data_IF_051163813950
#
_entry.id   IF_051163813950
#
_cell.length_a   1.000
_cell.length_b   1.000
_cell.length_c   1.000
_cell.angle_alpha   90.00
_cell.angle_beta   90.00
_cell.angle_gamma   90.00
#
_symmetry.space_group_name_H-M   'P 1'
#
loop_
_entity.id
_entity.type
_entity.pdbx_description
1 polymer ?
#
# COMPACT_ATOMS: atom_id res chain seq x y z
N UNK A 1 9.83 5.71 -21.64
CA UNK A 1 8.78 6.68 -21.01
C UNK A 1 7.26 6.34 -21.66
N UNK A 2 7.35 6.07 -22.72
CA UNK A 2 5.75 6.09 -23.40
C UNK A 2 5.32 4.22 -22.30
N UNK A 3 5.89 3.31 -22.09
CA UNK A 3 5.50 2.22 -21.55
C UNK A 3 4.80 2.56 -20.02
N UNK A 4 6.18 3.17 -19.21
CA UNK A 4 5.56 3.41 -17.88
C UNK A 4 4.10 4.56 -17.74
N UNK A 5 4.47 5.55 -18.63
CA UNK A 5 3.21 6.42 -18.81
C UNK A 5 2.04 5.79 -19.19
N UNK A 6 2.01 4.89 -20.19
CA UNK A 6 0.88 4.17 -20.35
C UNK A 6 0.30 3.10 -19.03
N UNK A 7 1.39 2.93 -18.32
CA UNK A 7 0.91 1.84 -17.12
C UNK A 7 0.11 2.85 -16.22
N UNK A 8 0.88 3.62 -15.74
CA UNK A 8 0.10 5.06 -14.98
C UNK A 8 -1.32 5.09 -15.09
N UNK A 9 -1.89 5.41 -16.89
CA UNK A 9 -3.13 6.24 -17.01
C UNK A 9 -4.61 4.85 -16.50
N UNK A 10 -3.27 3.49 -16.38
CA UNK A 10 -4.62 2.40 -16.00
C UNK A 10 -4.77 1.88 -14.91
N UNK A 11 -3.59 2.25 -13.90
CA UNK A 11 -3.40 2.16 -12.55
C UNK A 11 -4.57 2.56 -11.23
N UNK A 12 -4.81 1.76 -10.75
CA UNK A 12 -5.91 2.18 -9.82
C UNK A 12 -4.96 1.74 -8.69
N UNK A 13 -4.99 3.18 -7.32
CA UNK A 13 -4.72 2.83 -6.10
C UNK A 13 -5.42 3.10 -5.24
N UNK A 14 -6.26 1.43 -4.08
CA UNK A 14 -6.54 2.09 -3.05
C UNK A 14 -5.90 2.89 -2.05
N UNK A 15 -6.53 3.52 -1.15
CA UNK A 15 -5.91 4.08 -0.21
C UNK A 15 -6.47 4.36 1.25
N UNK A 16 -6.05 4.25 2.48
CA UNK A 16 -6.70 4.14 3.45
C UNK A 16 -5.36 4.44 4.70
N UNK A 17 -6.15 5.45 5.41
CA UNK A 17 -5.60 5.88 7.04
C UNK A 17 -6.30 6.07 8.05
N UNK A 18 -5.76 5.84 10.00
CA UNK A 18 -6.36 6.70 10.88
C UNK A 18 -6.12 8.03 10.67
N UNK A 19 -6.13 8.30 11.59
CA UNK A 19 -6.13 9.96 11.84
C UNK A 19 -5.00 10.30 12.08
N UNK A 20 -4.05 9.52 12.59
CA UNK A 20 -2.62 10.26 12.80
C UNK A 20 -1.74 9.98 11.35
N UNK A 21 -2.82 9.36 10.20
CA UNK A 21 -1.84 9.20 8.66
C UNK A 21 -2.56 9.87 7.80
N UNK A 22 -3.41 10.52 8.47
CA UNK A 22 -4.49 11.92 7.38
C UNK A 22 -4.04 12.59 6.65
N UNK A 23 -3.00 13.93 7.24
CA UNK A 23 -2.08 14.60 6.39
C UNK A 23 -1.48 13.71 5.30
N UNK A 24 -1.03 12.54 5.60
CA UNK A 24 0.20 11.87 4.51
C UNK A 24 -0.80 11.05 3.27
N UNK A 25 -1.61 10.80 3.81
CA UNK A 25 -2.73 9.97 3.19
C UNK A 25 -3.17 10.90 1.73
N UNK A 26 -3.43 12.57 2.34
CA UNK A 26 -4.20 13.18 1.40
C UNK A 26 -3.01 13.90 0.50
N UNK A 27 -1.56 14.13 0.89
CA UNK A 27 -0.38 14.02 0.24
C UNK A 27 0.20 13.25 -1.19
N UNK A 28 -0.25 12.23 -0.41
CA UNK A 28 0.00 11.08 -1.13
C UNK A 28 -0.54 10.72 -2.19
N UNK A 29 -2.33 10.75 -2.07
CA UNK A 29 -2.72 10.75 -2.61
C UNK A 29 -3.25 11.96 -4.05
N UNK A 30 -3.04 13.45 -3.87
CA UNK A 30 -2.52 14.37 -4.70
C UNK A 30 -1.65 14.23 -5.50
N UNK A 31 -0.05 13.85 -4.86
CA UNK A 31 0.85 13.06 -5.92
C UNK A 31 0.60 12.20 -6.67
N UNK A 32 -0.47 11.06 -6.39
CA UNK A 32 -0.32 9.95 -7.24
C UNK A 32 -1.64 10.71 -8.56
N UNK A 33 -2.69 11.12 -8.07
CA UNK A 33 -3.95 11.88 -9.00
C UNK A 33 -2.62 12.53 -10.11
N UNK A 34 -1.82 14.10 -9.32
CA UNK A 34 -1.00 14.81 -10.52
C UNK A 34 -0.21 13.98 -11.43
N UNK A 35 0.31 12.45 -11.08
CA UNK A 35 0.76 11.41 -12.05
C UNK A 35 -0.54 10.64 -12.68
N UNK A 36 -1.71 10.95 -12.79
CA UNK A 36 -2.67 10.18 -13.68
C UNK A 36 -2.88 8.66 -12.95
N UNK A 37 -2.54 8.72 -11.87
CA UNK A 37 -3.40 7.51 -11.00
C UNK A 37 -4.32 7.49 -10.24
N UNK A 38 -5.36 7.07 -10.53
CA UNK A 38 -6.40 6.93 -10.18
C UNK A 38 -6.70 6.46 -8.35
N UNK A 39 -7.41 7.67 -7.87
CA UNK A 39 -6.87 6.84 -6.13
C UNK A 39 -8.51 6.56 -5.41
N UNK A 40 -8.44 5.52 -4.87
CA UNK A 40 -9.64 4.90 -4.49
C UNK A 40 -10.12 4.96 -2.74
N UNK A 41 -10.52 5.89 -2.53
CA UNK A 41 -9.94 6.51 -1.18
C UNK A 41 -11.33 6.14 0.03
N UNK A 42 -10.72 4.94 0.65
CA UNK A 42 -11.42 4.60 1.45
C UNK A 42 -11.49 4.88 3.28
N UNK A 43 -10.98 6.54 3.38
CA UNK A 43 -11.00 6.99 4.73
C UNK A 43 -9.83 6.74 5.50
N UNK A 44 -9.41 7.61 6.45
CA UNK A 44 -10.53 8.35 7.05
C UNK A 44 -10.44 9.50 6.48
N UNK A 45 -11.15 10.66 6.59
CA UNK A 45 -11.46 12.07 6.09
C UNK A 45 -11.20 13.35 6.71
N UNK A 46 -11.10 12.88 7.73
CA UNK A 46 -10.58 13.83 9.19
C UNK A 46 -9.42 13.66 10.28
N UNK A 47 -9.11 14.45 10.98
CA UNK A 47 -7.98 14.21 12.17
C UNK A 47 -8.88 13.60 13.32
N UNK A 48 -10.33 13.65 13.50
CA UNK A 48 -11.13 12.85 14.29
C UNK A 48 -10.19 11.66 14.57
N UNK A 49 -10.41 11.15 15.77
CA UNK A 49 -9.60 9.98 16.66
C UNK A 49 -10.87 8.37 15.73
N UNK A 50 -10.53 7.95 14.97
CA UNK A 50 -10.82 6.60 14.74
C UNK A 50 -9.50 5.16 14.58
N UNK A 51 -10.27 4.02 14.92
CA UNK A 51 -9.62 2.69 14.73
C UNK A 51 -8.99 2.41 13.60
N UNK A 52 -7.54 2.00 13.10
CA UNK A 52 -6.97 1.89 12.35
C UNK A 52 -6.99 0.46 11.14
N UNK A 53 -7.22 -0.90 12.55
CA UNK A 53 -8.22 -1.51 12.05
C UNK A 53 -9.24 -1.55 11.08
N UNK A 54 -10.04 -0.68 11.34
CA UNK A 54 -11.40 -0.66 10.55
C UNK A 54 -11.18 -0.40 9.16
N UNK A 55 -9.95 0.52 9.08
CA UNK A 55 -9.66 1.17 7.99
C UNK A 55 -8.94 -0.13 6.90
N UNK A 56 -7.62 -0.56 7.58
CA UNK A 56 -6.99 -1.69 6.90
C UNK A 56 -8.26 -2.81 6.56
N UNK A 57 -9.19 -2.85 7.22
CA UNK A 57 -10.19 -3.84 6.67
C UNK A 57 -10.80 -3.35 5.60
N UNK A 58 -11.32 -2.29 5.59
CA UNK A 58 -12.22 -1.96 4.60
C UNK A 58 -11.63 -1.78 3.00
N UNK A 59 -10.30 -1.09 3.08
CA UNK A 59 -8.88 -1.75 1.94
C UNK A 59 -8.35 -2.97 1.40
N UNK A 60 -8.66 -3.87 2.42
CA UNK A 60 -8.20 -5.02 2.19
C UNK A 60 -9.40 -6.27 1.53
N UNK A 61 -10.59 -5.66 1.86
CA UNK A 61 -11.70 -5.74 1.74
C UNK A 61 -11.68 -5.54 -0.09
N UNK A 62 -11.95 -4.36 -0.28
CA UNK A 62 -11.67 -4.22 -1.54
C UNK A 62 -10.30 -4.35 -2.81
N UNK A 63 -9.62 -4.84 -2.21
CA UNK A 63 -8.21 -5.53 -3.12
C UNK A 63 -8.57 -6.33 -3.44
N UNK A 64 -8.94 -8.05 -2.50
CA UNK A 64 -9.36 -9.18 -2.03
C UNK A 64 -10.90 -8.87 -3.00
N UNK A 65 -11.69 -8.33 -2.93
CA UNK A 65 -13.02 -8.55 -3.80
C UNK A 65 -12.82 -8.23 -5.17
N UNK A 66 -12.09 -7.44 -5.75
CA UNK A 66 -11.89 -6.71 -6.42
C UNK A 66 -12.50 -5.46 -7.09
N UNK A 67 -13.81 -4.94 -5.96
CA UNK A 67 -14.73 -4.02 -6.21
C UNK A 67 -14.80 -3.09 -7.09
N UNK A 68 -13.30 -2.17 -6.50
CA UNK A 68 -13.02 -1.01 -7.44
C UNK A 68 -12.01 -1.29 -8.38
N UNK A 69 -11.65 -2.59 -8.68
CA UNK A 69 -10.18 -2.84 -9.62
C UNK A 69 -9.15 -2.49 -9.41
N UNK A 70 -8.89 -1.70 -7.66
CA UNK A 70 -7.63 -2.06 -7.38
C UNK A 70 -7.23 -3.34 -6.92
N UNK A 71 -5.91 -3.01 -7.55
CA UNK A 71 -5.11 -4.28 -6.56
C UNK A 71 -3.97 -4.21 -5.88
N UNK A 72 -3.82 -2.91 -5.99
CA UNK A 72 -2.52 -2.66 -4.66
C UNK A 72 -3.22 -1.41 -3.82
N UNK A 73 -2.47 -1.35 -2.39
CA UNK A 73 -3.21 -0.15 -1.64
C UNK A 73 -2.08 0.56 -1.00
N UNK A 74 -1.94 1.46 -0.34
CA UNK A 74 -1.45 2.26 0.44
C UNK A 74 -2.04 2.27 1.83
N UNK A 75 -1.67 1.87 3.10
CA UNK A 75 -2.14 2.28 4.11
C UNK A 75 -1.24 3.05 4.87
N UNK A 76 -1.45 4.32 5.54
CA UNK A 76 -0.76 5.04 6.79
C UNK A 76 -1.46 5.12 7.90
N UNK A 77 -0.53 4.94 9.00
CA UNK A 77 -1.07 5.81 10.28
C UNK A 77 0.24 6.20 10.97
N UNK A 78 0.05 6.18 12.23
CA UNK A 78 1.41 7.57 13.32
C UNK A 78 2.70 6.66 12.83
N UNK A 79 2.66 4.86 13.05
CA UNK A 79 3.79 4.76 12.85
C UNK A 79 3.94 3.51 11.63
N UNK A 80 3.02 3.36 11.00
CA UNK A 80 2.21 2.53 9.71
C UNK A 80 2.46 1.18 9.86
N UNK A 81 2.83 0.85 12.05
CA UNK A 81 3.23 -0.61 12.48
C UNK A 81 1.89 -1.61 12.53
N UNK A 82 0.66 -0.39 13.13
CA UNK A 82 -0.48 -1.23 13.78
C UNK A 82 -1.22 -1.60 12.52
N UNK A 83 -1.01 -0.48 11.56
CA UNK A 83 -1.71 -0.83 10.30
C UNK A 83 -1.42 -1.75 9.36
N UNK A 84 0.25 -2.37 9.58
CA UNK A 84 0.33 -3.49 8.27
C UNK A 84 0.07 -4.49 8.86
N UNK A 85 0.18 -4.47 10.57
CA UNK A 85 -0.42 -5.98 11.52
C UNK A 85 -1.30 -6.23 11.26
N UNK A 86 -2.73 -5.44 11.05
CA UNK A 86 -3.83 -5.29 10.50
C UNK A 86 -4.28 -6.03 9.24
N UNK A 87 -3.59 -5.19 8.46
CA UNK A 87 -3.98 -5.79 7.09
C UNK A 87 -3.42 -7.44 6.79
N UNK A 88 -2.49 -7.60 7.54
CA UNK A 88 -1.40 -8.87 7.22
C UNK A 88 -2.44 -10.00 8.19
N UNK A 89 -3.80 -9.41 9.16
CA UNK A 89 -4.62 -10.61 9.40
C UNK A 89 -5.62 -11.03 8.26
N UNK A 90 -5.74 -9.98 6.96
CA UNK A 90 -6.86 -10.01 5.88
C UNK A 90 -5.85 -11.02 4.84
N UNK A 91 -6.80 -12.32 4.71
CA UNK A 91 -6.43 -13.43 3.50
C UNK A 91 -5.79 -12.42 2.41
N UNK A 92 -4.96 -13.34 1.93
CA UNK A 92 -4.55 -12.87 0.38
C UNK A 92 -4.24 -11.31 0.35
N UNK A 93 -3.85 -10.65 1.19
CA UNK A 93 -2.91 -9.52 1.56
C UNK A 93 -1.66 -9.83 2.16
N UNK A 94 -0.48 -9.25 1.27
CA UNK A 94 1.03 -8.71 1.77
C UNK A 94 1.12 -7.73 2.02
N UNK A 95 0.69 -7.52 3.03
CA UNK A 95 1.10 -5.68 3.31
C UNK A 95 2.85 -5.75 3.64
N UNK A 96 3.60 -4.70 3.38
CA UNK A 96 5.07 -4.57 4.34
C UNK A 96 4.85 -2.82 4.20
N UNK A 97 5.13 -3.11 6.10
CA UNK A 97 5.90 -1.70 6.40
C UNK A 97 7.38 -0.95 5.82
N UNK A 98 7.33 -0.24 5.24
CA UNK A 98 8.47 0.04 4.68
C UNK A 98 8.54 1.69 4.80
N UNK A 99 10.01 1.84 5.53
CA UNK A 99 10.67 3.15 6.10
C UNK A 99 11.56 3.77 5.72
N UNK A 100 11.91 2.76 4.12
CA UNK A 100 13.15 3.23 3.36
C UNK A 100 12.89 2.71 1.80
N UNK A 101 13.78 3.38 0.86
CA UNK A 101 13.24 3.12 -0.77
C UNK A 101 14.02 1.70 -0.59
N UNK A 102 14.96 1.01 -0.39
CA UNK A 102 15.46 -0.31 -0.44
C UNK A 102 14.22 -1.33 -0.76
N UNK A 103 14.00 -1.19 0.93
CA UNK A 103 13.05 -2.08 1.61
C UNK A 103 11.84 -1.89 0.73
N UNK A 104 11.19 -0.61 0.70
CA UNK A 104 9.66 -0.59 -0.59
C UNK A 104 9.96 -1.34 -2.18
N UNK A 105 11.74 -1.23 -2.25
CA UNK A 105 11.66 -2.21 -3.77
C UNK A 105 11.39 -3.51 -3.15
N UNK A 106 12.28 -3.70 -2.21
CA UNK A 106 12.55 -4.83 -1.95
C UNK A 106 11.00 -6.25 -1.95
N UNK A 107 10.39 -4.89 -1.43
CA UNK A 107 9.14 -5.82 -0.77
C UNK A 107 8.02 -6.16 -2.37
N UNK A 108 8.38 -5.63 -3.13
CA UNK A 108 7.55 -5.66 -4.66
C UNK A 108 8.63 -7.05 -5.35
N UNK A 109 9.61 -6.40 -5.69
CA UNK A 109 10.65 -7.69 -6.30
C UNK A 109 10.61 -8.98 -5.39
N UNK A 110 10.58 -9.21 -4.44
CA UNK A 110 11.08 -10.38 -3.96
C UNK A 110 9.77 -11.19 -3.09
N UNK A 111 8.59 -10.21 -2.24
CA UNK A 111 7.27 -10.71 -1.99
C UNK A 111 6.46 -10.70 -2.19
N UNK A 112 6.32 -9.71 -3.70
CA UNK A 112 5.26 -9.50 -4.26
C UNK A 112 4.32 -8.38 -3.34
N UNK A 113 4.75 -8.22 -2.32
CA UNK A 113 3.41 -7.01 -1.64
C UNK A 113 2.29 -6.04 -2.33
N UNK A 114 1.49 -6.42 -1.60
CA UNK A 114 0.19 -5.89 -2.50
C UNK A 114 -0.40 -4.49 -1.93
N UNK A 115 0.13 -4.60 -0.45
CA UNK A 115 0.00 -3.11 0.44
C UNK A 115 1.35 -2.35 0.63
N UNK A 116 1.25 -1.53 0.63
CA UNK A 116 2.31 -0.50 1.05
C UNK A 116 1.86 -0.04 2.44
N UNK A 117 2.67 -0.20 3.53
CA UNK A 117 2.35 0.84 4.97
C UNK A 117 3.27 1.37 5.32
N UNK A 118 2.95 2.82 5.55
CA UNK A 118 3.96 4.12 6.02
C UNK A 118 3.62 4.62 7.38
N UNK A 119 4.78 5.63 7.81
CA UNK A 119 4.37 5.98 9.39
C UNK A 119 4.35 7.41 9.17
N UNK A 120 3.00 8.18 9.14
CA UNK A 120 3.68 10.05 8.81
C UNK A 120 4.60 10.49 9.72
N UNK A 121 4.22 10.10 11.30
CA UNK A 121 4.93 10.75 12.13
C UNK A 121 6.50 9.87 11.84
N UNK A 122 6.54 9.38 11.25
CA UNK A 122 8.24 8.51 11.37
C UNK A 122 9.12 9.11 9.60
N UNK A 123 8.15 9.30 8.41
CA UNK A 123 8.74 9.84 7.33
C UNK A 123 8.38 11.07 7.15
N UNK A 124 9.08 11.89 6.86
CA UNK A 124 9.43 13.33 6.03
C UNK A 124 8.48 12.74 4.44
N UNK A 125 8.09 14.20 3.86
CA UNK A 125 7.05 14.01 3.04
C UNK A 125 7.94 13.38 1.21
N UNK A 126 9.01 13.89 1.38
CA UNK A 126 10.21 13.45 0.25
C UNK A 126 10.49 12.28 0.38
N UNK A 127 10.42 11.94 2.06
CA UNK A 127 10.91 10.15 1.83
C UNK A 127 9.54 9.30 1.28
N UNK A 128 8.43 9.78 1.39
CA UNK A 128 7.27 9.22 1.60
C UNK A 128 7.20 9.06 -0.07
N UNK A 129 7.13 10.10 -0.77
CA UNK A 129 6.77 10.08 -2.28
C UNK A 129 8.15 9.36 -2.75
N UNK A 130 9.41 8.97 -2.31
CA UNK A 130 10.41 8.32 -2.92
C UNK A 130 9.86 6.69 -2.81
N UNK A 131 9.54 6.92 -1.50
CA UNK A 131 8.98 4.84 -0.98
C UNK A 131 7.77 4.73 -1.87
N UNK A 132 6.78 5.19 -2.02
CA UNK A 132 5.85 5.32 -2.71
C UNK A 132 6.15 4.88 -4.16
N UNK A 133 6.57 6.02 -4.82
CA UNK A 133 7.38 5.51 -6.50
C UNK A 133 7.81 4.50 -6.89
N UNK A 134 9.07 4.10 -5.78
CA UNK A 134 9.68 2.80 -5.55
C UNK A 134 8.91 1.72 -5.79
N UNK A 135 8.06 1.89 -4.74
CA UNK A 135 7.27 0.29 -4.84
C UNK A 135 5.94 0.43 -5.96
N UNK A 136 5.47 1.29 -6.37
CA UNK A 136 4.72 1.35 -7.65
C UNK A 136 5.74 1.17 -8.69
N UNK A 137 6.74 1.26 -8.82
CA UNK A 137 7.17 1.11 -10.46
C UNK A 137 8.34 -0.29 -10.79
N UNK A 138 8.37 -1.17 -9.11
CA UNK A 138 9.26 -2.28 -8.85
C UNK A 138 7.95 -3.44 -9.46
N UNK A 139 8.70 -4.13 -10.33
CA UNK A 139 7.66 -5.26 -10.53
C UNK A 139 8.40 -7.05 -9.62
N UNK A 140 7.20 -7.54 -9.73
CA UNK A 140 7.63 -8.97 -9.01
C UNK A 140 8.05 -9.65 -9.89
N UNK A 141 9.84 -10.36 -9.54
CA UNK A 141 10.56 -10.99 -10.04
C UNK A 141 10.89 -12.16 -10.15
N UNK A 142 9.90 -12.89 -9.78
CA UNK A 142 9.05 -14.32 -9.80
C UNK A 142 10.04 -15.17 -9.55
N UNK A 143 10.63 -16.41 -10.01
CA UNK A 143 11.27 -17.53 -9.92
C UNK A 143 11.79 -17.89 -8.33
N UNK A 144 12.63 -17.93 -8.08
CA UNK A 144 12.56 -18.68 -6.86
C UNK A 144 11.68 -17.32 -5.21
N UNK A 145 11.55 -16.40 -5.65
CA UNK A 145 10.67 -15.65 -4.82
C UNK A 145 9.13 -16.33 -4.95
N UNK A 146 8.73 -16.62 -6.02
CA UNK A 146 7.66 -17.08 -5.98
C UNK A 146 6.75 -18.36 -5.37
N UNK A 147 8.09 -19.15 -5.46
CA UNK A 147 7.90 -20.34 -4.39
C UNK A 147 8.23 -20.08 -2.80
N UNK A 148 8.54 -18.90 -2.44
CA UNK A 148 8.03 -18.10 -1.40
C UNK A 148 7.22 -17.64 -0.74
N UNK A 149 6.86 -16.91 -1.75
CA UNK A 149 5.74 -15.91 -2.00
C UNK A 149 4.23 -17.06 -1.47
N UNK A 150 4.74 -18.20 -2.16
CA UNK A 150 3.49 -19.16 -2.00
C UNK A 150 3.07 -19.88 -0.82
N UNK A 151 4.33 -19.92 -0.33
CA UNK A 151 4.72 -20.34 1.16
C UNK A 151 4.07 -19.82 2.60
N UNK A 152 4.26 -18.23 2.10
CA UNK A 152 3.41 -17.39 2.85
C UNK A 152 2.46 -17.71 2.82
N UNK A 153 1.42 -17.98 1.17
CA UNK A 153 0.22 -17.69 1.20
C UNK A 153 -0.28 -19.27 2.17
N UNK A 154 -0.09 -20.00 1.76
CA UNK A 154 0.03 -21.45 2.51
C UNK A 154 -0.56 -21.03 3.53
N UNK A 155 0.27 -20.43 4.53
CA UNK A 155 0.09 -20.32 6.20
C UNK A 155 -1.54 -19.52 6.03
N UNK A 156 -1.76 -19.30 5.12
CA UNK A 156 -3.36 -18.60 5.80
C UNK A 156 -4.24 -19.78 5.91
N UNK A 157 -4.20 -20.78 5.15
CA UNK A 157 -4.84 -22.41 5.13
C UNK A 157 -4.73 -23.24 6.49
N UNK A 158 -4.16 -22.28 7.43
CA UNK A 158 -3.86 -23.40 8.72
C UNK A 158 -4.32 -22.37 9.83
#
# INVERSE_FOLDING_TARGET
>A
IKKQERRRLFMKIAMACDHGGFHRKEHIKKYLEDKGIEVVDHGTYSEDSVDYPDYAAKLCEDITSGASGAQKGILICGTGIGISIAANKCKGIRAALCGDVFSAKMSREHNNANVLCMGERVLGVGLAEMITDAWLETEFAGGRHERRVNKIMDLEAK
#
